data_IF_426158096349
#
_entry.id   IF_426158096349
#
_cell.length_a   1.000
_cell.length_b   1.000
_cell.length_c   1.000
_cell.angle_alpha   90.00
_cell.angle_beta   90.00
_cell.angle_gamma   90.00
#
_symmetry.space_group_name_H-M   'P 1'
#
loop_
_entity.id
_entity.type
_entity.pdbx_description
1 polymer ?
#
# COMPACT_ATOMS: atom_id res chain seq x y z
N UNK A 1 24.05 -5.71 18.69
CA UNK A 1 22.83 -4.61 17.74
C UNK A 1 23.30 -4.31 16.34
N UNK A 2 22.76 -4.07 15.62
CA UNK A 2 23.40 -3.47 14.54
C UNK A 2 23.14 -2.03 14.26
N UNK A 3 23.91 -1.26 13.82
CA UNK A 3 23.18 0.37 14.02
C UNK A 3 22.31 0.90 13.24
N UNK A 4 21.58 1.65 13.38
CA UNK A 4 20.22 2.04 12.73
C UNK A 4 21.05 2.23 11.45
N UNK A 5 21.68 3.18 10.95
CA UNK A 5 22.58 3.25 9.69
C UNK A 5 22.77 2.51 9.10
N UNK A 6 23.36 1.27 9.32
CA UNK A 6 23.61 -0.23 8.93
C UNK A 6 22.47 -0.86 8.59
N UNK A 7 21.31 -0.70 9.13
CA UNK A 7 20.00 -1.34 9.05
C UNK A 7 19.08 -0.68 7.79
N UNK A 8 19.18 0.63 8.29
CA UNK A 8 18.65 1.37 7.04
C UNK A 8 19.13 1.09 5.71
N UNK A 9 20.73 1.06 5.75
CA UNK A 9 21.40 0.91 4.16
C UNK A 9 20.82 -0.57 4.03
N UNK A 10 20.95 -0.97 4.51
CA UNK A 10 20.97 -2.55 4.07
C UNK A 10 19.52 -2.71 3.31
N UNK A 11 18.49 -2.15 4.51
CA UNK A 11 16.84 -2.14 3.75
C UNK A 11 16.74 -1.40 2.38
N UNK A 12 17.15 0.15 2.48
CA UNK A 12 17.12 0.71 1.24
C UNK A 12 17.51 0.45 -0.25
N UNK A 13 18.64 -0.21 -0.03
CA UNK A 13 19.69 -0.88 -1.09
C UNK A 13 18.50 -1.72 -2.07
N UNK A 14 17.75 -2.35 -1.42
CA UNK A 14 17.03 -3.21 -2.23
C UNK A 14 15.99 -3.14 -1.45
N UNK A 15 15.20 -2.04 -1.68
CA UNK A 15 13.67 -1.47 -1.24
C UNK A 15 12.84 -2.69 -1.73
N UNK A 16 12.81 -2.86 -3.41
CA UNK A 16 12.03 -3.59 -4.34
C UNK A 16 11.46 -4.92 -3.46
N UNK A 17 12.88 -5.56 -3.80
CA UNK A 17 12.75 -6.98 -3.25
C UNK A 17 12.48 -7.50 -1.66
N UNK A 18 11.96 -5.94 -0.50
CA UNK A 18 12.09 -6.15 0.81
C UNK A 18 10.63 -6.02 1.26
N UNK A 19 10.09 -5.30 0.05
CA UNK A 19 8.30 -4.85 -0.01
C UNK A 19 8.04 -6.27 -0.34
N UNK A 20 8.64 -7.04 -2.09
CA UNK A 20 8.32 -8.23 -1.94
C UNK A 20 8.22 -9.36 -1.31
N UNK A 21 9.22 -9.39 -0.16
CA UNK A 21 9.32 -10.24 0.75
C UNK A 21 8.23 -9.98 1.73
N UNK A 22 7.51 -9.13 1.69
CA UNK A 22 6.61 -8.72 2.82
C UNK A 22 5.19 -9.01 2.52
N UNK A 23 5.25 -8.63 1.07
CA UNK A 23 4.06 -9.09 0.72
C UNK A 23 3.65 -10.42 0.54
N UNK A 24 4.75 -11.05 0.27
CA UNK A 24 4.81 -12.45 0.67
C UNK A 24 4.74 -13.25 1.82
N UNK A 25 4.41 -12.73 2.71
CA UNK A 25 4.04 -12.79 4.30
C UNK A 25 2.75 -13.63 4.27
N UNK A 26 2.65 -14.73 5.59
CA UNK A 26 1.33 -15.27 5.04
C UNK A 26 0.04 -14.13 5.46
N UNK A 27 0.03 -14.12 6.78
CA UNK A 27 -1.06 -12.15 6.89
C UNK A 27 -0.88 -11.53 5.85
N UNK A 28 0.28 -11.21 5.21
CA UNK A 28 0.19 -9.86 4.15
C UNK A 28 -0.45 -9.97 3.18
N UNK A 29 -0.39 -11.42 2.73
CA UNK A 29 -0.65 -12.20 1.05
C UNK A 29 -2.26 -12.55 1.67
N UNK A 30 -2.78 -12.97 2.79
CA UNK A 30 -4.27 -13.35 3.17
C UNK A 30 -4.65 -11.77 2.80
N UNK A 31 -4.93 -11.14 3.87
CA UNK A 31 -5.32 -9.90 3.98
C UNK A 31 -5.15 -9.07 2.42
N UNK A 32 -4.26 -8.81 1.80
CA UNK A 32 -3.94 -8.41 0.18
C UNK A 32 -4.84 -9.04 -0.47
N UNK A 33 -4.83 -10.39 -0.65
CA UNK A 33 -6.04 -11.40 -1.59
C UNK A 33 -7.22 -11.17 -1.11
N UNK A 34 -7.85 -10.78 0.26
CA UNK A 34 -8.82 -10.68 0.46
C UNK A 34 -9.41 -9.03 0.11
N UNK A 35 -8.50 -8.34 0.28
CA UNK A 35 -8.56 -6.89 -0.01
C UNK A 35 -8.89 -7.19 -1.66
N UNK A 36 -7.96 -7.34 -2.66
CA UNK A 36 -8.17 -7.73 -4.21
C UNK A 36 -9.59 -8.22 -4.65
N UNK A 37 -10.02 -9.29 -3.81
CA UNK A 37 -10.84 -10.47 -4.82
C UNK A 37 -12.46 -9.51 -4.09
N UNK A 38 -12.16 -8.48 -3.36
CA UNK A 38 -13.34 -8.27 -2.26
C UNK A 38 -13.99 -6.73 -2.81
N UNK A 39 -12.64 -5.86 -2.83
CA UNK A 39 -12.88 -4.34 -3.23
C UNK A 39 -13.63 -4.06 -4.11
N UNK A 40 -13.58 -4.94 -5.32
CA UNK A 40 -13.84 -4.53 -6.65
C UNK A 40 -15.54 -4.72 -6.19
N UNK A 41 -16.47 -5.43 -5.43
CA UNK A 41 -17.69 -5.35 -5.56
C UNK A 41 -18.49 -4.33 -4.29
N UNK A 42 -17.58 -3.67 -3.78
CA UNK A 42 -17.85 -1.99 -3.43
C UNK A 42 -18.32 -1.04 -3.94
N UNK A 43 -19.75 -0.73 -3.80
CA UNK A 43 -20.10 0.07 -4.78
C UNK A 43 -20.51 1.40 -4.00
N UNK A 44 -20.70 1.35 -2.74
CA UNK A 44 -21.37 2.24 -1.67
C UNK A 44 -20.08 2.65 -0.31
N UNK A 45 -20.24 3.80 0.23
CA UNK A 45 -19.63 3.78 1.46
C UNK A 45 -20.34 2.75 2.68
N UNK A 46 -21.38 2.21 2.42
CA UNK A 46 -22.10 1.69 3.44
C UNK A 46 -21.47 0.02 2.94
N UNK A 47 -21.50 -0.38 1.63
CA UNK A 47 -20.86 -1.44 1.71
C UNK A 47 -19.50 -1.27 1.99
N UNK A 48 -18.39 -0.43 2.03
CA UNK A 48 -17.10 -0.40 2.69
C UNK A 48 -17.28 -0.93 3.84
N UNK A 49 -18.04 0.01 4.72
CA UNK A 49 -18.14 0.55 6.16
C UNK A 49 -18.89 -1.20 6.96
N UNK A 50 -19.17 -1.90 6.07
CA UNK A 50 -20.02 -3.24 6.24
C UNK A 50 -18.80 -4.08 6.71
N UNK A 51 -18.01 -4.04 5.68
CA UNK A 51 -16.64 -4.90 5.67
C UNK A 51 -15.72 -4.63 6.55
N UNK A 52 -15.79 -5.60 7.28
CA UNK A 52 -14.65 -4.74 8.77
C UNK A 52 -12.80 -5.11 8.32
N UNK A 53 -13.33 -6.19 7.53
CA UNK A 53 -11.99 -7.02 6.84
C UNK A 53 -11.65 -5.53 6.07
N UNK A 54 -12.13 -4.85 4.85
CA UNK A 54 -11.80 -4.25 3.76
C UNK A 54 -11.26 -3.05 4.69
N UNK A 55 -12.65 -2.65 5.52
CA UNK A 55 -11.72 -0.89 6.21
C UNK A 55 -10.54 -0.95 6.77
N UNK A 56 -10.72 -1.88 7.97
CA UNK A 56 -9.55 -2.56 8.72
C UNK A 56 -8.14 -2.14 7.48
N UNK A 57 -7.87 -3.16 6.58
CA UNK A 57 -6.62 -3.15 5.78
C UNK A 57 -6.62 -1.57 5.11
N UNK A 58 -7.69 -0.86 4.87
CA UNK A 58 -7.26 0.20 3.97
C UNK A 58 -7.21 1.37 5.28
N UNK A 59 -7.76 1.34 6.22
CA UNK A 59 -7.58 2.21 7.11
C UNK A 59 -6.07 2.14 8.04
N UNK A 60 -5.47 0.52 7.89
CA UNK A 60 -4.28 0.65 8.09
C UNK A 60 -2.92 0.97 6.60
N UNK A 61 -3.60 0.95 5.73
CA UNK A 61 -2.56 1.25 4.62
C UNK A 61 -2.47 2.38 4.76
N UNK A 62 -2.96 3.42 4.58
CA UNK A 62 -3.52 4.98 5.05
C UNK A 62 -2.31 5.19 6.47
N UNK A 63 -1.87 4.37 7.43
CA UNK A 63 -1.24 4.61 8.46
C UNK A 63 -2.73 4.89 9.60
N UNK A 64 -3.61 4.70 9.74
CA UNK A 64 -4.82 5.04 10.41
C UNK A 64 -5.28 4.05 11.11
N UNK A 65 -4.36 2.79 11.29
CA UNK A 65 -4.77 1.80 11.89
C UNK A 65 -5.29 1.91 13.52
N UNK A 66 -4.29 2.61 14.28
CA UNK A 66 -4.93 2.98 15.86
C UNK A 66 -6.32 3.76 15.40
N UNK A 67 -6.96 4.56 14.29
CA UNK A 67 -8.22 5.04 14.65
C UNK A 67 -9.41 4.00 14.02
N UNK A 68 -8.83 3.09 13.40
CA UNK A 68 -9.73 1.86 12.94
C UNK A 68 -11.21 1.48 13.83
N UNK A 69 -11.20 1.58 14.91
CA UNK A 69 -11.77 1.63 15.98
C UNK A 69 -13.06 2.99 16.17
N UNK A 70 -12.62 3.84 15.27
CA UNK A 70 -13.72 5.27 15.39
C UNK A 70 -14.30 5.17 14.13
N UNK A 71 -15.12 4.03 13.83
CA UNK A 71 -16.11 4.04 12.80
C UNK A 71 -16.89 5.18 12.20
N UNK A 72 -17.66 5.85 13.25
CA UNK A 72 -18.39 7.13 13.40
C UNK A 72 -17.41 8.44 12.40
N UNK A 73 -16.45 8.46 13.27
CA UNK A 73 -15.59 9.45 12.34
C UNK A 73 -14.91 9.68 11.18
N UNK A 74 -14.52 7.89 11.33
CA UNK A 74 -14.33 7.83 9.70
C UNK A 74 -15.38 7.25 8.42
N UNK A 75 -16.21 7.12 9.02
CA UNK A 75 -17.68 7.30 8.19
C UNK A 75 -17.81 8.73 8.07
N UNK A 76 -17.42 9.96 8.77
CA UNK A 76 -17.84 11.28 8.80
C UNK A 76 -16.67 12.15 7.43
N UNK A 77 -15.54 11.60 7.66
CA UNK A 77 -14.43 11.26 7.22
C UNK A 77 -14.52 11.49 5.88
N UNK A 78 -14.76 9.65 5.20
CA UNK A 78 -15.56 9.41 3.93
C UNK A 78 -16.87 9.99 3.53
N UNK A 79 -17.91 10.47 4.22
CA UNK A 79 -18.89 11.10 3.89
C UNK A 79 -18.50 12.68 3.38
N UNK A 80 -17.95 13.31 3.80
CA UNK A 80 -17.40 14.67 3.27
C UNK A 80 -16.43 14.92 2.16
N UNK A 81 -15.87 13.57 2.11
CA UNK A 81 -14.50 13.43 1.03
C UNK A 81 -13.26 14.23 1.19
N UNK A 82 -12.15 14.07 0.53
CA UNK A 82 -10.67 14.35 0.69
C UNK A 82 -10.86 15.64 -0.46
N UNK A 83 -11.64 15.39 -1.25
CA UNK A 83 -11.36 16.65 -2.90
C UNK A 83 -11.71 18.45 -2.47
N UNK A 84 -12.68 18.50 -1.54
CA UNK A 84 -12.48 19.76 -1.41
C UNK A 84 -12.25 20.59 -0.31
N UNK A 85 -11.63 21.57 -0.53
CA UNK A 85 -10.65 22.73 0.57
C UNK A 85 -11.75 22.48 1.87
N UNK A 86 -12.93 22.45 1.87
CA UNK A 86 -14.39 22.87 2.83
C UNK A 86 -14.85 21.18 4.09
N UNK A 87 -14.13 20.49 3.16
CA UNK A 87 -14.45 18.88 3.75
C UNK A 87 -14.05 18.86 4.88
N UNK A 88 -14.75 17.93 5.84
CA UNK A 88 -14.34 18.02 7.18
C UNK A 88 -12.71 17.11 7.05
N UNK A 89 -12.12 15.94 6.09
CA UNK A 89 -11.24 16.25 6.66
C UNK A 89 -10.04 16.68 5.92
N UNK A 90 -9.97 18.14 5.16
CA UNK A 90 -9.25 19.37 5.05
C UNK A 90 -9.02 19.89 6.56
N UNK A 91 -10.27 19.89 7.38
CA UNK A 91 -10.18 20.94 8.38
C UNK A 91 -9.05 20.08 9.56
N UNK A 92 -9.29 19.04 9.52
CA UNK A 92 -8.22 18.07 10.16
C UNK A 92 -7.15 18.22 10.51
N UNK A 93 -6.47 18.22 11.49
CA UNK A 93 -4.40 18.53 11.52
C UNK A 93 -4.37 17.57 10.85
N UNK A 94 -4.67 16.25 11.13
CA UNK A 94 -3.16 14.79 10.62
C UNK A 94 -4.10 14.96 8.81
N UNK A 95 -3.16 15.09 8.25
CA UNK A 95 -3.01 15.44 6.34
C UNK A 95 -4.04 13.78 6.32
N UNK A 96 -3.21 12.88 6.49
CA UNK A 96 -3.44 11.13 6.29
C UNK A 96 -5.28 10.88 6.20
N UNK A 97 -6.25 11.70 6.99
CA UNK A 97 -7.46 11.60 6.65
C UNK A 97 -8.09 12.18 5.37
N UNK A 98 -7.34 13.34 4.99
CA UNK A 98 -7.63 14.06 3.81
C UNK A 98 -7.41 12.95 2.39
N UNK A 99 -5.98 12.37 2.57
CA UNK A 99 -5.34 11.42 1.32
C UNK A 99 -6.48 9.68 2.08
N UNK A 100 -6.52 9.68 2.74
CA UNK A 100 -7.75 8.47 2.86
C UNK A 100 -9.06 8.57 2.29
N UNK A 101 -9.82 9.89 2.81
CA UNK A 101 -11.13 10.02 1.95
C UNK A 101 -10.95 10.14 0.30
N UNK A 102 -9.60 11.24 0.00
CA UNK A 102 -9.77 10.83 -1.57
C UNK A 102 -9.96 10.13 -2.24
N UNK A 103 -8.78 8.73 -1.75
CA UNK A 103 -8.86 7.25 -2.17
C UNK A 103 -9.86 6.49 -2.70
N UNK A 104 -10.91 6.93 -1.04
CA UNK A 104 -12.09 5.78 -1.22
C UNK A 104 -13.28 7.07 -1.61
N UNK A 105 -12.96 8.02 -2.49
CA UNK A 105 -13.98 8.08 -3.21
C UNK A 105 -14.94 7.90 -4.17
N UNK A 106 -15.86 7.35 -4.06
CA UNK A 106 -16.98 6.48 -5.01
C UNK A 106 -17.51 7.77 -6.05
N UNK A 107 -17.38 8.73 -6.19
CA UNK A 107 -18.34 9.66 -7.29
C UNK A 107 -17.69 9.25 -8.72
N UNK A 108 -16.67 8.47 -9.18
CA UNK A 108 -15.76 9.07 -10.40
C UNK A 108 -16.41 7.70 -11.43
N UNK A 109 -16.90 6.63 -11.39
CA UNK A 109 -17.07 6.25 -12.39
C UNK A 109 -18.83 6.04 -13.85
N UNK A 110 -19.42 6.64 -13.23
CA UNK A 110 -20.55 6.94 -13.90
C UNK A 110 -20.41 7.50 -15.35
N UNK A 111 -19.39 8.37 -15.63
CA UNK A 111 -19.51 8.45 -17.46
C UNK A 111 -19.60 7.99 -18.38
N UNK A 112 -18.30 7.07 -17.75
CA UNK A 112 -18.11 5.43 -18.83
C UNK A 112 -19.30 4.90 -19.22
N UNK A 113 -19.55 4.57 -17.72
CA UNK A 113 -20.69 3.83 -17.70
C UNK A 113 -22.25 4.21 -18.73
N UNK A 114 -22.57 5.68 -18.25
CA UNK A 114 -23.54 6.03 -19.05
C UNK A 114 -23.18 6.65 -20.55
N UNK A 115 -22.03 6.59 -21.11
CA UNK A 115 -21.81 6.08 -22.16
C UNK A 115 -21.84 4.92 -23.32
N UNK A 116 -21.58 3.89 -22.29
CA UNK A 116 -21.75 2.37 -22.55
C UNK A 116 -23.02 2.41 -22.79
N UNK A 117 -24.30 2.65 -21.54
CA UNK A 117 -25.90 2.19 -21.32
C UNK A 117 -26.48 3.06 -22.77
N UNK A 118 -25.77 4.25 -23.11
CA UNK A 118 -26.77 4.63 -24.09
C UNK A 118 -26.32 4.62 -25.38
N UNK A 119 -25.03 4.11 -25.72
CA UNK A 119 -24.70 4.01 -26.62
C UNK A 119 -24.47 2.10 -27.62
N UNK A 120 -24.61 1.33 -26.39
CA UNK A 120 -24.58 -0.09 -26.71
C UNK A 120 -25.96 -0.37 -27.46
N UNK A 121 -26.91 -0.10 -27.87
CA UNK A 121 -28.15 -0.02 -28.37
C UNK A 121 -27.80 0.02 -30.00
N UNK A 122 -26.89 0.81 -30.11
CA UNK A 122 -27.04 1.37 -31.42
C UNK A 122 -26.09 0.23 -32.41
N UNK A 123 -25.36 -0.63 -31.98
CA UNK A 123 -24.64 -1.50 -32.29
C UNK A 123 -25.86 -2.45 -33.38
N UNK A 124 -25.35 -2.40 -34.22
CA UNK A 124 -25.65 -3.35 -35.46
C UNK A 124 -25.18 -4.61 -36.14
N UNK A 125 -24.13 -4.66 -36.03
CA UNK A 125 -22.81 -5.53 -36.43
C UNK A 125 -21.70 -5.90 -35.25
N UNK A 126 -21.38 -7.26 -35.28
CA UNK A 126 -19.96 -7.60 -34.69
C UNK A 126 -18.80 -6.62 -34.76
N UNK A 127 -18.81 -6.42 -36.26
CA UNK A 127 -17.79 -6.13 -36.71
C UNK A 127 -17.64 -4.07 -36.29
N UNK A 128 -18.97 -3.53 -36.18
CA UNK A 128 -19.32 -2.08 -35.50
C UNK A 128 -19.43 -2.27 -33.76
N UNK A 129 -19.00 -3.64 -33.61
CA UNK A 129 -19.13 -3.29 -32.12
C UNK A 129 -17.61 -3.65 -31.71
N UNK A 130 -16.80 -4.34 -31.97
CA UNK A 130 -15.45 -4.33 -32.05
C UNK A 130 -14.59 -3.18 -32.39
N UNK A 131 -15.07 -2.32 -33.66
CA UNK A 131 -14.44 -1.30 -34.19
C UNK A 131 -14.56 0.09 -33.21
N UNK A 132 -15.81 -0.11 -32.59
CA UNK A 132 -16.26 1.49 -31.60
C UNK A 132 -15.26 0.83 -30.21
N UNK A 133 -14.23 1.48 -30.51
CA UNK A 133 -13.08 1.67 -29.57
C UNK A 133 -13.91 1.77 -27.97
N UNK A 134 -14.73 3.07 -27.31
CA UNK A 134 -15.40 3.10 -27.05
C UNK A 134 -15.99 2.07 -25.97
N UNK A 135 -17.24 1.35 -26.72
CA UNK A 135 -17.98 0.00 -26.32
C UNK A 135 -16.76 -1.39 -26.08
N UNK A 136 -16.51 -1.59 -26.54
CA UNK A 136 -15.49 -2.47 -27.15
C UNK A 136 -14.31 -2.76 -25.62
N UNK A 137 -13.49 -1.39 -25.48
CA UNK A 137 -12.61 -1.21 -24.45
C UNK A 137 -13.60 -1.57 -23.22
N UNK A 138 -14.61 -0.50 -23.02
CA UNK A 138 -15.53 -0.74 -21.92
C UNK A 138 -16.13 -2.36 -21.61
N UNK A 139 -16.30 -2.80 -22.80
CA UNK A 139 -16.58 -4.31 -22.36
C UNK A 139 -15.59 -5.05 -22.35
N UNK A 140 -14.30 -4.75 -23.26
CA UNK A 140 -12.96 -5.92 -22.46
C UNK A 140 -12.34 -5.67 -21.32
N UNK A 141 -12.64 -4.32 -20.63
CA UNK A 141 -12.29 -4.46 -19.50
C UNK A 141 -12.87 -4.91 -18.00
N UNK A 142 -14.48 -4.73 -18.50
CA UNK A 142 -15.52 -5.67 -18.02
C UNK A 142 -14.91 -7.17 -17.39
N UNK A 143 -14.32 -7.44 -18.36
CA UNK A 143 -14.28 -8.86 -18.24
C UNK A 143 -12.75 -9.13 -18.32
N UNK A 144 -11.86 -8.32 -17.72
CA UNK A 144 -11.21 -8.25 -17.85
C UNK A 144 -9.43 -9.22 -18.56
N UNK A 145 -10.09 -8.29 -20.18
CA UNK A 145 -9.70 -8.94 -21.23
C UNK A 145 -8.90 -7.95 -22.20
N UNK A 146 -8.13 -6.52 -21.68
CA UNK A 146 -7.75 -5.62 -21.89
C UNK A 146 -5.78 -6.00 -22.43
N UNK A 147 -5.30 -7.18 -22.32
CA UNK A 147 -3.84 -7.74 -22.74
C UNK A 147 -4.46 -8.48 -23.77
N UNK A 148 -6.19 -8.87 -24.70
CA UNK A 148 -6.01 -9.11 -25.96
C UNK A 148 -7.24 -8.52 -26.99
N UNK A 149 -7.13 -6.90 -26.85
CA UNK A 149 -7.88 -6.13 -27.46
C UNK A 149 -7.73 -5.84 -28.72
N UNK A 150 -6.45 -6.22 -29.09
CA UNK A 150 -5.44 -5.75 -30.17
C UNK A 150 -5.88 -7.28 -30.82
N UNK A 151 -6.05 -7.95 -30.42
CA UNK A 151 -6.32 -9.57 -31.14
C UNK A 151 -7.95 -9.66 -32.22
N UNK A 152 -8.29 -8.39 -32.92
CA UNK A 152 -9.66 -7.90 -33.55
C UNK A 152 -10.22 -8.90 -34.10
N UNK A 153 -9.72 -9.51 -35.21
CA UNK A 153 -9.65 -10.81 -36.16
C UNK A 153 -9.66 -11.66 -35.14
N UNK A 154 -9.16 -12.47 -34.15
CA UNK A 154 -9.73 -13.64 -33.38
C UNK A 154 -10.72 -13.23 -32.71
N UNK A 155 -10.79 -12.33 -32.32
CA UNK A 155 -11.95 -12.07 -31.55
C UNK A 155 -13.52 -11.99 -31.97
N UNK A 156 -13.73 -11.30 -33.02
CA UNK A 156 -14.36 -11.19 -34.42
C UNK A 156 -15.19 -12.58 -34.88
N UNK A 157 -14.28 -13.82 -35.15
CA UNK A 157 -14.10 -14.50 -35.46
C UNK A 157 -14.85 -15.97 -34.33
N UNK A 158 -14.66 -15.69 -33.22
CA UNK A 158 -14.91 -15.94 -32.42
C UNK A 158 -16.05 -15.68 -31.72
N UNK A 159 -16.41 -14.36 -31.75
CA UNK A 159 -17.96 -13.90 -31.41
C UNK A 159 -19.04 -14.37 -32.61
N UNK A 160 -18.47 -14.20 -34.08
CA UNK A 160 -19.47 -14.96 -34.79
C UNK A 160 -19.65 -16.19 -34.62
N UNK A 161 -19.19 -17.46 -33.93
CA UNK A 161 -19.08 -18.87 -33.88
C UNK A 161 -19.94 -18.99 -32.98
N UNK A 162 -19.97 -17.86 -31.67
CA UNK A 162 -20.44 -18.19 -30.06
C UNK A 162 -19.46 -18.87 -29.41
N UNK A 163 -18.22 -18.93 -29.84
CA UNK A 163 -17.00 -19.78 -29.02
C UNK A 163 -15.48 -19.83 -29.53
N UNK A 164 -14.77 -19.95 -28.77
CA UNK A 164 -13.52 -20.16 -28.52
C UNK A 164 -13.03 -20.26 -29.98
N UNK A 165 -12.40 -19.87 -31.05
CA UNK A 165 -11.80 -20.50 -31.80
C UNK A 165 -10.86 -21.18 -32.45
N UNK A 166 -9.74 -20.63 -31.14
CA UNK A 166 -8.28 -20.67 -30.66
C UNK A 166 -7.89 -20.26 -29.48
N UNK A 167 -6.84 -20.75 -29.13
CA UNK A 167 -6.29 -19.80 -27.49
C UNK A 167 -5.78 -18.76 -27.94
N UNK A 168 -5.57 -18.07 -26.68
CA UNK A 168 -5.12 -16.89 -26.62
C UNK A 168 -3.40 -16.57 -25.79
N UNK A 169 -3.37 -17.83 -25.66
CA UNK A 169 -2.10 -18.47 -24.69
C UNK A 169 -2.20 -18.77 -23.65
N UNK A 170 -3.35 -18.06 -22.85
CA UNK A 170 -3.27 -18.03 -21.15
C UNK A 170 -4.70 -18.60 -20.75
N UNK A 171 -4.58 -19.36 -20.48
CA UNK A 171 -5.80 -20.37 -19.65
C UNK A 171 -6.69 -19.41 -18.63
N UNK A 172 -6.38 -18.37 -18.28
CA UNK A 172 -7.30 -17.49 -17.36
C UNK A 172 -8.04 -16.42 -18.41
N UNK A 173 -7.47 -15.82 -19.27
CA UNK A 173 -7.48 -15.11 -20.26
C UNK A 173 -8.86 -16.06 -21.50
N UNK A 174 -8.86 -17.35 -21.81
CA UNK A 174 -9.62 -18.24 -22.74
C UNK A 174 -10.52 -18.67 -21.47
N UNK A 175 -11.02 -18.53 -20.33
CA UNK A 175 -11.88 -19.15 -19.50
C UNK A 175 -12.65 -17.56 -19.49
N UNK A 176 -12.07 -16.20 -19.21
CA UNK A 176 -12.84 -14.54 -19.01
C UNK A 176 -13.49 -14.67 -20.52
N UNK A 177 -12.50 -15.08 -21.64
CA UNK A 177 -13.65 -14.78 -23.20
C UNK A 177 -14.40 -16.10 -23.66
N UNK A 178 -14.54 -17.13 -23.11
CA UNK A 178 -15.83 -17.79 -22.78
C UNK A 178 -16.97 -17.47 -22.29
N UNK A 179 -16.52 -16.77 -20.70
CA UNK A 179 -17.66 -15.89 -20.24
C UNK A 179 -17.90 -14.61 -20.57
N UNK A 180 -17.30 -13.86 -21.45
CA UNK A 180 -17.68 -13.01 -22.59
C UNK A 180 -18.24 -13.19 -23.48
N UNK A 181 -18.44 -13.96 -24.12
CA UNK A 181 -19.15 -14.67 -25.06
C UNK A 181 -20.77 -15.39 -25.06
N UNK A 182 -20.73 -15.72 -23.59
CA UNK A 182 -21.96 -16.29 -22.82
C UNK A 182 -22.88 -14.24 -22.79
N UNK A 183 -22.29 -13.88 -22.12
CA UNK A 183 -22.72 -12.60 -22.05
C UNK A 183 -22.61 -11.67 -23.33
N UNK A 184 -21.92 -11.76 -24.66
CA UNK A 184 -21.97 -10.68 -25.75
C UNK A 184 -22.49 -12.05 -26.82
N UNK A 185 -23.49 -12.98 -26.41
CA UNK A 185 -23.74 -13.90 -27.36
C UNK A 185 -24.02 -13.01 -28.66
N UNK A 186 -23.55 -12.80 -29.52
CA UNK A 186 -24.03 -12.02 -30.93
C UNK A 186 -24.40 -13.66 -32.23
N UNK A 187 -23.64 -14.75 -31.53
CA UNK A 187 -24.21 -15.97 -32.76
C UNK A 187 -25.91 -16.32 -32.76
N UNK A 188 -26.38 -16.49 -31.15
CA UNK A 188 -27.60 -16.82 -31.26
C UNK A 188 -28.33 -16.18 -31.46
N UNK A 189 -28.16 -14.31 -30.96
CA UNK A 189 -29.45 -13.17 -30.48
C UNK A 189 -28.68 -12.59 -31.46
N UNK A 190 -27.62 -12.60 -32.44
CA UNK A 190 -27.70 -11.44 -33.36
C UNK A 190 -27.19 -10.07 -32.89
N UNK A 191 -27.93 -8.58 -33.16
CA UNK A 191 -27.87 -7.55 -32.84
C UNK A 191 -29.18 -7.79 -31.31
N UNK A 192 -29.75 -8.64 -31.20
CA UNK A 192 -30.65 -8.39 -29.87
C UNK A 192 -30.00 -8.96 -28.95
N UNK A 193 -28.90 -9.37 -28.75
CA UNK A 193 -27.54 -9.13 -27.16
C UNK A 193 -27.55 -8.18 -26.64
N UNK A 194 -27.66 -7.00 -27.43
CA UNK A 194 -27.09 -5.40 -27.22
C UNK A 194 -28.37 -4.75 -26.44
N UNK A 195 -29.86 -5.51 -26.74
CA UNK A 195 -31.05 -4.84 -25.96
C UNK A 195 -31.29 -6.03 -24.48
N UNK A 196 -30.23 -7.12 -24.26
CA UNK A 196 -30.59 -7.95 -22.91
C UNK A 196 -30.42 -6.83 -21.48
N UNK A 197 -31.05 -6.85 -20.61
CA UNK A 197 -31.04 -5.63 -19.77
C UNK A 197 -30.29 -6.83 -18.61
N UNK A 198 -29.81 -7.94 -18.73
CA UNK A 198 -28.87 -8.62 -18.05
C UNK A 198 -27.43 -8.70 -18.40
N UNK A 199 -27.27 -8.72 -19.89
CA UNK A 199 -26.43 -8.22 -20.29
C UNK A 199 -25.94 -6.67 -19.90
N UNK A 200 -26.49 -5.84 -20.18
CA UNK A 200 -26.22 -4.36 -19.32
C UNK A 200 -25.93 -4.31 -18.27
N UNK A 201 -26.81 -4.85 -17.12
CA UNK A 201 -26.47 -5.46 -15.93
C UNK A 201 -24.62 -5.80 -15.40
N UNK A 202 -24.78 -6.88 -16.21
CA UNK A 202 -23.42 -7.90 -15.80
C UNK A 202 -22.29 -7.16 -16.19
N UNK A 203 -22.33 -6.25 -17.45
CA UNK A 203 -20.79 -5.68 -17.89
C UNK A 203 -21.13 -4.19 -17.20
N UNK A 204 -21.90 -3.67 -16.92
CA UNK A 204 -21.87 -2.71 -15.74
C UNK A 204 -21.04 -2.84 -14.82
N UNK A 205 -21.34 -3.99 -13.90
CA UNK A 205 -20.84 -4.13 -12.59
C UNK A 205 -20.02 -4.66 -12.53
N UNK A 206 -19.67 -5.53 -13.80
CA UNK A 206 -18.34 -6.15 -13.76
C UNK A 206 -17.04 -4.50 -14.15
N UNK A 207 -17.34 -4.02 -14.70
CA UNK A 207 -16.24 -2.93 -15.37
C UNK A 207 -16.66 -1.68 -14.22
N UNK A 208 -17.22 -1.58 -13.09
CA UNK A 208 -17.14 -0.71 -12.02
C UNK A 208 -16.01 -1.41 -11.01
N UNK A 209 -16.73 -2.96 -10.89
CA UNK A 209 -15.99 -3.97 -10.38
C UNK A 209 -14.11 -3.56 -10.56
N UNK A 210 -13.67 -3.85 -11.95
CA UNK A 210 -12.12 -3.58 -12.46
C UNK A 210 -12.00 -2.11 -12.28
N UNK A 211 -12.89 -1.38 -12.32
CA UNK A 211 -12.29 0.12 -12.37
C UNK A 211 -12.20 0.41 -10.68
N UNK A 212 -12.55 -0.33 -9.73
CA UNK A 212 -12.23 0.00 -8.45
C UNK A 212 -11.20 -1.15 -8.22
N UNK A 213 -10.87 -2.00 -8.52
CA UNK A 213 -9.95 -2.73 -7.79
C UNK A 213 -8.25 -1.92 -8.49
N UNK A 214 -8.27 -1.60 -9.80
CA UNK A 214 -7.52 -0.81 -9.94
C UNK A 214 -6.68 0.50 -9.44
N UNK A 215 -8.26 0.94 -9.14
CA UNK A 215 -8.10 2.46 -8.59
C UNK A 215 -7.25 2.38 -6.96
N UNK A 216 -7.58 1.12 -6.52
CA UNK A 216 -7.22 0.64 -5.04
C UNK A 216 -5.90 0.29 -5.37
N UNK A 217 -5.52 -0.34 -5.71
CA UNK A 217 -3.57 -0.64 -6.19
C UNK A 217 -2.87 -0.06 -5.60
N UNK A 218 -3.05 1.87 -5.23
CA UNK A 218 -2.30 2.22 -4.29
C UNK A 218 -2.39 1.89 -2.80
N UNK A 219 -3.64 1.68 -2.69
CA UNK A 219 -3.80 1.10 -1.66
C UNK A 219 -2.98 -0.47 -1.07
N UNK A 220 -3.29 -1.25 -1.64
CA UNK A 220 -2.35 -2.29 -1.78
C UNK A 220 -0.89 -2.18 -1.33
N UNK A 221 0.02 -1.40 -2.40
CA UNK A 221 1.08 -0.96 -1.74
C UNK A 221 1.21 -0.19 -0.97
N UNK A 222 0.24 0.18 -0.62
CA UNK A 222 0.54 1.28 0.89
C UNK A 222 0.31 0.44 2.43
N UNK A 223 -0.38 -0.66 2.10
CA UNK A 223 -0.43 -1.52 3.35
C UNK A 223 0.47 -2.27 3.16
N UNK A 224 1.16 -3.07 2.18
CA UNK A 224 2.16 -3.97 2.12
C UNK A 224 3.93 -2.59 2.63
N UNK A 225 3.86 -1.50 2.42
CA UNK A 225 4.89 -0.72 2.78
C UNK A 225 4.69 -0.03 4.35
N UNK A 226 3.55 0.04 4.71
CA UNK A 226 2.91 -0.15 6.19
C UNK A 226 3.65 -1.24 6.88
N UNK A 227 3.17 -2.61 6.25
CA UNK A 227 3.37 -3.69 7.34
C UNK A 227 5.36 -3.86 7.18
N UNK A 228 5.81 -3.51 5.97
CA UNK A 228 6.98 -3.40 5.96
C UNK A 228 7.78 -2.38 7.06
N UNK A 229 7.26 -1.30 7.08
CA UNK A 229 7.88 -0.43 7.81
C UNK A 229 7.85 -0.51 9.43
N UNK A 230 6.48 -1.54 9.93
CA UNK A 230 6.34 -1.67 10.81
C UNK A 230 7.57 -3.34 11.49
N UNK A 231 7.45 -3.50 10.60
CA UNK A 231 8.08 -5.01 10.59
C UNK A 231 9.85 -5.00 10.83
N UNK A 232 10.01 -3.96 10.33
CA UNK A 232 11.45 -2.66 10.56
C UNK A 232 11.43 -2.55 11.71
N UNK A 233 10.41 -2.17 12.07
CA UNK A 233 9.99 -0.83 13.51
C UNK A 233 10.34 -1.96 14.80
N UNK A 234 9.83 -3.05 14.48
CA UNK A 234 10.05 -4.20 15.55
C UNK A 234 11.43 -4.31 15.79
N UNK A 235 12.33 -4.71 14.61
CA UNK A 235 13.60 -4.71 15.25
C UNK A 235 14.31 -3.31 15.16
N UNK A 236 14.29 -2.14 15.16
CA UNK A 236 14.49 -0.73 15.02
C UNK A 236 14.00 0.12 14.73
N UNK A 237 13.15 0.65 15.99
CA UNK A 237 12.42 1.84 15.91
C UNK A 237 12.75 3.20 14.96
N UNK A 238 14.22 3.47 14.98
CA UNK A 238 14.43 4.28 14.28
C UNK A 238 14.77 4.23 12.80
N UNK A 239 14.69 2.91 12.30
CA UNK A 239 14.72 2.69 10.74
C UNK A 239 13.29 2.61 10.23
N UNK A 240 12.15 2.21 11.21
CA UNK A 240 10.79 2.80 10.89
C UNK A 240 10.69 3.83 10.83
N UNK A 241 11.14 5.02 11.91
CA UNK A 241 10.95 6.52 11.52
C UNK A 241 12.04 7.14 10.20
N UNK A 242 12.98 6.63 10.08
CA UNK A 242 13.93 6.91 8.50
C UNK A 242 13.36 6.19 7.35
N UNK A 243 12.42 5.11 7.51
CA UNK A 243 11.53 4.52 6.09
C UNK A 243 10.04 5.42 6.07
N UNK A 244 9.65 5.84 7.14
CA UNK A 244 8.73 6.74 7.20
C UNK A 244 8.73 8.10 6.73
N UNK A 245 9.84 8.54 7.25
CA UNK A 245 9.93 10.00 6.79
C UNK A 245 10.36 10.02 5.58
N UNK A 246 11.24 9.24 4.96
CA UNK A 246 12.34 8.92 3.36
C UNK A 246 10.78 8.78 2.48
N UNK A 247 9.62 8.50 2.99
CA UNK A 247 8.17 8.07 2.22
C UNK A 247 7.33 9.60 2.12
N UNK A 248 7.69 10.49 3.18
CA UNK A 248 6.73 11.78 3.09
C UNK A 248 7.30 12.64 2.68
N UNK A 249 8.68 12.77 3.22
CA UNK A 249 9.38 14.24 3.02
C UNK A 249 9.76 14.66 1.65
N UNK A 250 9.58 14.00 0.44
CA UNK A 250 9.30 15.07 -0.74
C UNK A 250 8.04 15.64 -1.08
N UNK A 251 6.54 15.09 -0.22
CA UNK A 251 5.34 16.12 -0.22
C UNK A 251 5.26 17.30 0.65
N UNK A 252 6.40 17.48 1.56
CA UNK A 252 6.76 18.70 2.90
C UNK A 252 6.98 19.60 1.93
N UNK A 253 5.96 20.25 2.21
CA UNK A 253 6.45 22.02 1.90
C UNK A 253 6.78 22.85 3.22
N UNK A 254 6.04 22.83 3.81
CA UNK A 254 6.35 23.75 5.04
C UNK A 254 6.67 23.09 6.46
N UNK A 255 7.10 23.73 7.89
CA UNK A 255 7.70 23.26 9.18
C UNK A 255 5.60 22.59 9.46
N UNK A 256 5.03 23.49 9.28
CA UNK A 256 3.23 23.13 10.02
C UNK A 256 3.13 21.10 9.35
N UNK A 257 3.36 21.11 8.12
CA UNK A 257 3.44 19.42 7.75
C UNK A 257 4.17 18.42 8.90
N UNK A 258 5.25 19.12 9.02
CA UNK A 258 6.78 18.41 9.87
C UNK A 258 5.47 18.41 11.19
N UNK A 259 5.36 19.61 11.88
CA UNK A 259 4.99 19.90 13.36
C UNK A 259 2.98 19.18 13.48
N UNK A 260 2.53 18.58 12.67
CA UNK A 260 1.26 18.04 12.23
C UNK A 260 1.35 16.17 12.68
N UNK A 261 2.90 15.91 12.40
CA UNK A 261 3.04 14.51 12.26
C UNK A 261 4.19 14.13 13.38
N UNK A 262 4.03 13.35 14.76
CA UNK A 262 4.42 12.88 15.14
C UNK A 262 6.08 11.99 14.95
N UNK A 263 6.00 11.28 14.55
CA UNK A 263 7.27 10.62 13.67
C UNK A 263 7.89 11.86 12.81
N UNK A 264 7.24 12.27 12.44
CA UNK A 264 8.26 13.54 10.99
C UNK A 264 8.77 14.39 11.92
N UNK A 265 8.36 15.21 12.93
CA UNK A 265 9.11 15.97 14.24
C UNK A 265 9.86 15.51 15.32
N UNK A 266 9.75 14.29 15.30
CA UNK A 266 10.81 13.30 15.98
C UNK A 266 12.02 12.58 14.97
N UNK A 267 11.83 12.66 13.64
CA UNK A 267 13.48 12.56 12.83
C UNK A 267 14.08 13.87 12.45
N UNK A 268 13.27 15.08 12.43
CA UNK A 268 13.48 16.17 12.39
C UNK A 268 14.24 16.86 13.69
N UNK A 269 13.79 16.28 14.60
CA UNK A 269 14.71 17.14 15.93
C UNK A 269 15.53 16.25 16.12
N UNK A 270 15.51 15.14 16.03
CA UNK A 270 16.88 14.35 16.33
C UNK A 270 18.04 14.59 15.05
N UNK A 271 17.62 14.91 13.58
CA UNK A 271 18.80 15.13 12.86
C UNK A 271 19.20 16.23 12.91
N UNK A 272 18.55 17.26 13.12
CA UNK A 272 18.69 18.29 13.00
C UNK A 272 19.72 18.93 14.75
N UNK A 273 19.32 18.56 15.73
CA UNK A 273 19.85 18.31 16.96
C UNK A 273 18.93 19.06 17.85
N UNK A 274 17.94 19.50 17.83
CA UNK A 274 16.55 20.13 17.98
C UNK A 274 16.21 19.34 19.41
N UNK A 275 16.15 19.99 21.07
CA UNK A 275 15.88 19.49 22.00
C UNK A 275 14.22 18.83 22.19
N UNK A 276 13.84 18.12 22.67
CA UNK A 276 12.04 17.99 22.53
C UNK A 276 11.36 18.72 23.33
N UNK A 277 12.38 19.53 23.84
CA UNK A 277 11.98 20.20 25.20
C UNK A 277 10.92 21.39 23.92
N UNK A 278 11.84 21.66 22.94
CA UNK A 278 10.99 23.16 22.33
C UNK A 278 9.42 22.28 21.58
N UNK A 279 9.07 20.96 21.59
CA UNK A 279 7.82 21.24 21.68
C UNK A 279 6.48 21.67 22.11
N UNK A 280 7.24 22.04 23.50
CA UNK A 280 6.26 22.88 24.78
C UNK A 280 6.57 24.60 24.09
N UNK A 281 6.77 25.10 23.20
CA UNK A 281 6.70 26.15 22.61
C UNK A 281 5.67 26.26 21.55
N UNK A 282 5.21 27.65 21.68
CA UNK A 282 4.10 28.14 20.86
C UNK A 282 4.75 27.72 19.15
N UNK A 283 3.78 27.25 18.42
CA UNK A 283 3.97 26.57 17.04
C UNK A 283 4.15 27.14 15.87
N UNK A 284 4.13 28.48 16.35
CA UNK A 284 5.09 29.56 14.91
C UNK A 284 6.45 29.59 15.20
N UNK A 285 7.00 29.59 16.12
CA UNK A 285 8.25 29.61 17.05
C UNK A 285 8.92 28.17 16.60
N UNK A 286 8.09 27.17 16.91
CA UNK A 286 8.64 25.92 16.25
C UNK A 286 8.73 26.32 14.97
N UNK A 287 7.62 26.26 14.20
CA UNK A 287 8.10 26.33 12.70
C UNK A 287 9.17 26.94 12.18
N UNK A 288 9.47 28.43 12.85
CA UNK A 288 10.54 29.43 12.59
C UNK A 288 12.02 28.98 13.13
N UNK A 289 11.91 28.07 13.69
CA UNK A 289 12.90 27.22 14.09
C UNK A 289 13.61 26.16 13.28
N UNK A 290 12.49 24.84 12.89
CA UNK A 290 12.60 24.21 11.74
C UNK A 290 13.20 24.82 10.63
N UNK A 291 12.19 25.54 10.23
CA UNK A 291 12.35 26.83 8.63
C UNK A 291 13.95 27.45 8.70
N UNK A 292 14.50 27.53 9.35
CA UNK A 292 15.87 28.14 9.56
C UNK A 292 16.87 27.28 9.70
N UNK A 293 16.98 25.94 9.95
CA UNK A 293 17.32 24.63 9.81
C UNK A 293 17.20 23.89 8.84
N UNK A 294 16.27 24.02 8.29
CA UNK A 294 15.86 22.56 6.91
C UNK A 294 14.80 23.19 5.87
N UNK A 295 15.66 23.46 4.66
CA UNK A 295 14.78 23.33 3.39
C UNK A 295 14.35 22.41 2.92
N UNK A 296 13.00 22.86 2.90
CA UNK A 296 12.16 21.56 2.22
C UNK A 296 12.34 21.44 0.98
N UNK A 297 12.76 22.33 -0.12
CA UNK A 297 12.88 21.93 -1.01
C UNK A 297 14.06 21.20 -1.58
N UNK A 298 14.97 21.05 -0.54
CA UNK A 298 16.14 19.83 -0.50
C UNK A 298 15.55 18.46 -0.46
N UNK A 299 14.89 18.42 0.15
CA UNK A 299 13.28 17.14 0.96
C UNK A 299 12.80 16.01 -0.30
N UNK A 300 12.60 16.93 -1.63
CA UNK A 300 12.43 16.64 -2.99
C UNK A 300 13.85 16.46 -3.71
N UNK A 301 14.66 16.18 -3.41
CA UNK A 301 15.70 16.02 -4.31
C UNK A 301 16.05 14.53 -3.45
N UNK A 302 16.04 13.09 -3.65
CA UNK A 302 16.47 12.19 -3.85
C UNK A 302 18.21 11.84 -2.50
N UNK A 303 19.00 12.27 -3.35
CA UNK A 303 20.49 12.55 -2.62
C UNK A 303 20.36 13.41 -1.59
N UNK A 304 20.06 14.67 -1.44
CA UNK A 304 19.55 15.18 -0.94
C UNK A 304 18.46 14.92 0.58
N UNK A 305 17.95 14.55 0.34
CA UNK A 305 16.99 13.70 1.37
C UNK A 305 18.10 12.04 2.18
N UNK A 306 18.62 11.50 1.20
CA UNK A 306 19.82 10.51 1.78
C UNK A 306 20.61 11.09 2.60
N UNK A 307 21.29 11.69 2.40
CA UNK A 307 22.19 12.91 2.89
C UNK A 307 21.62 13.15 4.75
N UNK A 308 20.06 13.53 4.48
CA UNK A 308 19.73 14.25 5.42
C UNK A 308 19.06 12.61 6.28
N UNK A 309 18.88 11.21 5.50
CA UNK A 309 18.35 10.32 6.89
C UNK A 309 20.09 9.57 7.20
N UNK A 310 20.74 10.32 6.53
CA UNK A 310 22.25 9.94 7.21
C UNK A 310 22.37 10.63 8.45
N UNK A 311 22.58 11.69 8.13
CA UNK A 311 22.84 12.27 9.16
C UNK A 311 21.43 11.66 10.45
N UNK A 312 20.82 11.54 10.42
CA UNK A 312 19.45 11.30 11.45
C UNK A 312 19.54 10.10 11.94
N UNK A 313 19.90 9.16 10.93
CA UNK A 313 20.75 7.68 11.39
C UNK A 313 21.83 7.86 12.15
N UNK A 314 22.87 8.59 12.17
CA UNK A 314 23.59 8.64 12.78
C UNK A 314 23.48 9.39 14.39
N UNK A 315 23.11 10.14 13.98
CA UNK A 315 22.13 11.18 15.33
C UNK A 315 21.67 10.37 15.98
N UNK A 316 20.88 9.10 15.67
CA UNK A 316 19.88 8.37 16.62
C UNK A 316 20.98 7.21 17.16
N UNK A 317 21.79 6.88 16.38
CA UNK A 317 22.69 5.56 17.26
C UNK A 317 23.84 6.63 18.19
N UNK A 318 23.94 7.57 17.87
CA UNK A 318 24.51 8.59 19.30
C UNK A 318 24.09 8.44 19.95
N UNK A 319 22.53 9.13 20.03
CA UNK A 319 21.85 9.22 21.09
C UNK A 319 21.11 7.77 22.21
N UNK A 320 21.30 6.99 21.28
CA UNK A 320 21.39 5.32 22.05
C UNK A 320 22.12 4.82 22.41
N UNK A 321 23.31 5.43 22.86
CA UNK A 321 24.65 5.13 23.36
C UNK A 321 25.05 4.21 22.69
N UNK A 322 26.81 3.84 22.63
CA UNK A 322 27.28 2.86 21.71
C UNK A 322 27.05 1.70 22.17
N UNK A 323 26.44 0.33 20.72
CA UNK A 323 26.17 -0.59 21.19
C UNK A 323 27.36 -1.11 22.36
N UNK A 324 26.78 -1.95 22.95
CA UNK A 324 27.97 -2.33 24.18
C UNK A 324 28.66 -3.37 23.22
N UNK A 325 30.18 -2.80 22.63
CA UNK A 325 30.82 -3.83 22.03
C UNK A 325 31.65 -5.01 22.45
N UNK A 326 31.15 -6.33 22.18
CA UNK A 326 31.13 -7.51 23.22
C UNK A 326 32.65 -7.74 23.01
N UNK A 327 33.55 -6.89 22.38
CA UNK A 327 34.76 -6.64 22.55
C UNK A 327 35.20 -5.25 23.72
N UNK A 328 34.76 -4.47 24.23
CA UNK A 328 34.66 -3.67 25.65
C UNK A 328 34.49 -4.48 26.89
N UNK A 329 33.32 -5.72 26.82
CA UNK A 329 33.74 -7.00 27.90
C UNK A 329 34.12 -7.77 27.75
N UNK A 330 35.10 -7.93 26.88
CA UNK A 330 36.25 -8.77 26.86
C UNK A 330 37.59 -8.53 27.38
N UNK A 331 37.74 -6.52 26.86
CA UNK A 331 38.81 -5.90 27.40
C UNK A 331 38.62 -5.52 28.38
N UNK A 332 37.72 -4.92 29.33
CA UNK A 332 37.41 -4.47 30.55
C UNK A 332 37.00 -5.82 31.61
N UNK A 333 36.47 -6.66 31.39
CA UNK A 333 36.08 -7.76 32.09
C UNK A 333 37.56 -7.96 33.14
N UNK A 334 37.15 -8.58 34.10
CA UNK A 334 38.08 -9.38 35.15
C UNK A 334 38.71 -9.91 34.85
N UNK A 335 40.21 -10.94 34.64
CA UNK A 335 40.84 -11.32 34.27
C UNK A 335 39.98 -13.44 34.52
N UNK A 336 40.02 -13.79 33.14
CA UNK A 336 39.30 -15.12 33.32
C UNK A 336 40.08 -16.06 34.43
N UNK A 337 39.62 -16.27 35.85
CA UNK A 337 39.59 -17.03 36.51
C UNK A 337 38.86 -17.47 37.48
N UNK A 338 38.67 -18.21 37.21
CA UNK A 338 37.23 -19.42 38.29
C UNK A 338 35.81 -18.91 37.91
N UNK A 339 35.25 -19.50 36.73
CA UNK A 339 34.32 -20.00 36.58
C UNK A 339 34.11 -21.23 36.07
N UNK A 340 35.11 -22.33 35.89
CA UNK A 340 35.07 -23.91 35.60
C UNK A 340 34.35 -24.38 37.03
N UNK A 341 33.16 -24.49 37.21
CA UNK A 341 32.07 -25.06 37.71
C UNK A 341 32.39 -26.25 38.71
N UNK A 342 32.88 -26.23 39.73
CA UNK A 342 33.40 -27.46 40.67
C UNK A 342 32.30 -28.62 40.25
N UNK A 343 31.16 -28.68 39.91
CA UNK A 343 30.12 -29.42 39.44
C UNK A 343 30.82 -30.49 38.08
N UNK A 344 31.80 -29.54 37.11
CA UNK A 344 32.33 -30.37 36.39
C UNK A 344 33.73 -30.94 36.36
N UNK A 345 34.20 -30.72 37.27
CA UNK A 345 35.31 -31.75 38.03
C UNK A 345 35.24 -32.79 38.79
N UNK A 346 34.10 -32.58 39.67
CA UNK A 346 33.34 -33.74 40.76
C UNK A 346 32.55 -34.97 39.32
N UNK A 347 31.70 -34.53 38.17
CA UNK A 347 31.58 -35.25 37.18
C UNK A 347 32.43 -36.13 36.46
N UNK A 348 33.88 -35.64 35.96
CA UNK A 348 35.11 -35.99 35.56
C UNK A 348 35.94 -37.32 36.69
N UNK A 349 35.60 -37.12 37.52
CA UNK A 349 35.75 -38.18 38.86
C UNK A 349 34.98 -38.85 38.76
N UNK A 350 33.53 -39.25 38.24
CA UNK A 350 32.82 -40.37 38.38
C UNK A 350 32.87 -41.20 37.76
N UNK A 351 33.48 -40.39 36.55
CA UNK A 351 33.65 -41.37 35.08
C UNK A 351 34.87 -42.28 34.70
N UNK A 352 35.45 -42.77 35.79
CA UNK A 352 36.90 -43.69 35.84
C UNK A 352 37.06 -44.16 37.46
N UNK A 353 36.79 -45.06 37.19
CA UNK A 353 37.25 -46.37 38.07
C UNK A 353 36.56 -47.21 38.30
N UNK A 354 36.29 -48.72 37.78
CA UNK A 354 35.36 -49.77 38.18
C UNK A 354 34.93 -50.58 37.53
N UNK A 355 36.13 -51.43 36.62
CA UNK A 355 35.77 -52.98 36.01
C UNK A 355 35.89 -53.95 37.02
N UNK A 356 34.61 -54.80 37.29
CA UNK A 356 34.67 -56.58 36.97
C UNK A 356 34.19 -56.86 36.61
#
# INVERSE_FOLDING_TARGET
>A
MISTTLAYQAVTRNLTQSLERTAEKPDVATETAYFEKNIGKVKTLDDFMADDRLYRYAVDAYGLGDMAYAKAFMRRVLEEGGNSPDSFASRLSDPRYRVFAAAFDFSGTEKQTQLFTDNIRTVNTVTFFVHNEGLFNYAMKAFGLESIKDKSDEIMSAMHAGKLTGSFGDKEIDAKFRDFLKVYDFAKNGTRTTFDPKLLQETTDRYQAAVRAEQMQPTVDRYVRQQFEENEGASNENVRLALYFSRKAPSLKNAFQVLADPALIQVVQTALGIPKETSGMDIDRQADLISKKLDFAKLQNPEELQKFLTRFTAMADAQAGPPMSAALTILVGPPASAAMTTDLLMSIQSLRLGGM
#
